data_IF_200933137444
#
_entry.id   IF_200933137444
#
_cell.length_a   1.000
_cell.length_b   1.000
_cell.length_c   1.000
_cell.angle_alpha   90.00
_cell.angle_beta   90.00
_cell.angle_gamma   90.00
#
_symmetry.space_group_name_H-M   'P 1'
#
loop_
_entity.id
_entity.type
_entity.pdbx_description
1 polymer ?
#
# COMPACT_ATOMS: atom_id res chain seq x y z
N UNK A 1 1.48 -8.07 16.45
CA UNK A 1 2.38 -7.35 15.77
C UNK A 1 1.91 -5.82 14.80
N UNK A 2 2.42 -4.49 15.69
CA UNK A 2 2.01 -3.47 15.56
C UNK A 2 2.44 -3.00 13.79
N UNK A 3 1.74 -3.44 12.93
CA UNK A 3 2.38 -2.50 11.69
C UNK A 3 1.69 -1.31 11.33
N UNK A 4 3.13 -0.34 11.72
CA UNK A 4 2.59 1.45 11.93
C UNK A 4 2.39 1.82 10.31
N UNK A 5 1.00 2.16 10.37
CA UNK A 5 0.38 2.87 9.44
C UNK A 5 1.36 4.45 9.26
N UNK A 6 1.69 4.22 7.72
CA UNK A 6 2.72 5.75 7.15
C UNK A 6 2.40 6.00 6.16
N UNK A 7 1.23 6.84 6.24
CA UNK A 7 0.31 7.35 5.12
C UNK A 7 1.00 8.83 4.66
N UNK A 8 2.58 8.47 3.90
CA UNK A 8 3.43 9.80 3.60
C UNK A 8 2.55 10.65 2.61
N UNK A 9 2.13 11.88 2.63
CA UNK A 9 1.56 12.76 1.92
C UNK A 9 3.21 13.29 0.99
N UNK A 10 3.45 12.81 0.02
CA UNK A 10 4.21 13.79 -0.75
C UNK A 10 4.07 15.18 -1.01
N UNK A 11 4.11 16.22 -0.29
CA UNK A 11 4.11 17.62 -0.46
C UNK A 11 5.18 17.76 -1.10
N UNK A 12 4.55 18.27 -2.85
CA UNK A 12 5.66 19.65 -3.74
C UNK A 12 4.43 19.67 -4.08
N UNK A 13 4.23 21.26 -3.65
CA UNK A 13 2.89 22.00 -4.40
C UNK A 13 3.69 22.38 -6.35
N UNK A 14 2.77 21.78 -7.25
CA UNK A 14 2.69 22.27 -8.23
C UNK A 14 1.48 23.15 -8.47
N UNK A 15 1.47 24.25 -8.89
CA UNK A 15 0.20 24.94 -9.37
C UNK A 15 -0.38 24.42 -10.48
N UNK A 16 -1.53 23.47 -10.22
CA UNK A 16 -2.06 23.39 -11.38
C UNK A 16 -3.61 22.13 -10.41
N UNK A 17 -4.51 22.67 -10.73
CA UNK A 17 -5.77 22.57 -10.43
C UNK A 17 -5.79 20.90 -10.52
N UNK A 18 -6.13 20.64 -9.01
CA UNK A 18 -6.72 19.24 -8.08
C UNK A 18 -6.27 17.98 -9.25
N UNK A 19 -5.49 17.89 -9.38
CA UNK A 19 -4.58 16.04 -10.31
C UNK A 19 -3.99 15.92 -8.82
N UNK A 20 -5.39 14.89 -8.23
CA UNK A 20 -4.68 13.89 -6.91
C UNK A 20 -4.88 12.62 -7.45
N UNK A 21 -3.21 12.55 -8.21
CA UNK A 21 -2.27 11.37 -9.03
C UNK A 21 -3.10 10.16 -7.93
N UNK A 22 -2.93 9.38 -8.59
CA UNK A 22 -2.74 8.04 -7.48
C UNK A 22 -2.40 7.56 -6.80
N UNK A 23 -2.71 7.36 -5.50
CA UNK A 23 -1.87 7.61 -4.32
C UNK A 23 -0.57 6.07 -4.09
N UNK A 24 0.67 6.10 -3.53
CA UNK A 24 1.28 5.37 -3.45
C UNK A 24 1.54 5.00 -2.01
N UNK A 25 1.48 3.84 -2.00
CA UNK A 25 1.00 2.85 -0.55
C UNK A 25 2.26 2.53 -0.18
N UNK A 26 3.16 2.17 0.87
CA UNK A 26 3.95 1.50 1.13
C UNK A 26 4.13 0.58 1.99
N UNK A 27 4.49 -0.42 1.94
CA UNK A 27 4.71 -2.25 2.79
C UNK A 27 6.22 -1.79 3.31
N UNK A 28 6.67 -2.06 4.51
CA UNK A 28 8.33 -2.19 5.15
C UNK A 28 7.93 -3.35 6.44
N UNK A 29 9.18 -4.30 5.75
CA UNK A 29 9.20 -5.33 6.50
C UNK A 29 10.03 -5.04 7.79
N UNK A 30 9.51 -5.29 8.99
CA UNK A 30 10.23 -5.19 10.10
C UNK A 30 12.02 -5.78 10.27
N UNK A 31 12.55 -4.90 11.06
CA UNK A 31 13.84 -5.42 11.19
C UNK A 31 14.39 -5.48 12.50
N UNK A 32 15.08 -6.39 12.82
CA UNK A 32 15.21 -6.59 13.77
C UNK A 32 16.65 -5.66 14.82
N UNK A 33 17.32 -5.28 13.51
CA UNK A 33 18.21 -4.12 13.66
C UNK A 33 17.72 -2.78 13.64
N UNK A 34 16.59 -2.88 13.37
CA UNK A 34 15.95 -1.09 13.21
C UNK A 34 15.70 -0.77 12.06
N UNK A 35 15.20 0.31 11.63
CA UNK A 35 15.07 1.44 10.54
C UNK A 35 15.79 2.50 10.93
N UNK A 36 16.78 2.86 9.65
CA UNK A 36 17.17 4.38 9.46
C UNK A 36 16.31 5.28 9.47
N UNK A 37 16.30 6.57 10.04
CA UNK A 37 15.22 7.65 10.42
C UNK A 37 14.99 7.80 8.91
N UNK A 38 15.51 7.93 7.87
CA UNK A 38 15.40 8.04 6.48
C UNK A 38 15.29 6.77 5.69
N UNK A 39 14.02 6.26 4.70
CA UNK A 39 13.95 5.12 4.03
C UNK A 39 13.89 5.93 2.82
N UNK A 40 14.82 5.07 1.84
CA UNK A 40 14.81 5.51 0.45
C UNK A 40 13.79 4.47 -0.42
N UNK A 41 12.49 5.05 -1.09
CA UNK A 41 11.92 4.12 -1.78
C UNK A 41 11.58 3.47 -2.60
N UNK A 42 12.56 3.65 -3.70
CA UNK A 42 13.75 3.20 -4.79
C UNK A 42 14.10 2.45 -4.23
N UNK A 43 14.37 1.90 -2.77
CA UNK A 43 15.59 0.82 -2.53
C UNK A 43 14.43 -0.30 -1.83
N UNK A 44 13.15 -0.23 -2.46
CA UNK A 44 12.65 -1.23 -1.75
C UNK A 44 12.19 -2.23 -3.24
N UNK A 45 12.58 -3.68 -2.71
CA UNK A 45 13.35 -4.72 -3.84
C UNK A 45 12.00 -6.39 -3.52
N UNK A 46 11.19 -5.74 -3.02
CA UNK A 46 10.62 -6.69 -2.34
C UNK A 46 10.90 -8.08 -1.37
N UNK A 47 12.48 -7.68 -1.16
CA UNK A 47 13.07 -8.23 0.24
C UNK A 47 13.30 -7.42 1.53
N UNK A 48 12.99 -6.33 1.74
CA UNK A 48 12.92 -5.28 2.41
C UNK A 48 11.42 -4.46 2.43
N UNK A 49 10.54 -4.68 1.75
CA UNK A 49 9.29 -4.62 1.48
C UNK A 49 8.92 -3.80 0.23
N UNK A 50 8.46 -3.46 -0.44
CA UNK A 50 7.70 -3.46 -1.84
C UNK A 50 6.41 -1.63 -1.56
N UNK A 51 6.50 -1.20 -3.17
CA UNK A 51 5.35 -0.10 -2.93
C UNK A 51 4.11 -0.57 -4.00
N UNK A 52 3.12 -0.15 -3.13
CA UNK A 52 1.51 -0.28 -3.69
C UNK A 52 1.62 0.76 -4.76
N UNK A 53 0.66 0.76 -5.75
CA UNK A 53 0.19 1.91 -6.35
C UNK A 53 -1.22 1.85 -6.61
N UNK A 54 -2.35 3.00 -6.34
CA UNK A 54 -3.28 2.66 -6.43
C UNK A 54 -3.82 2.24 -8.17
N UNK A 55 -5.29 2.14 -8.25
CA UNK A 55 -5.26 1.33 -9.55
C UNK A 55 -5.71 2.61 -10.78
N UNK A 56 -6.49 3.36 -10.11
CA UNK A 56 -6.86 4.68 -10.79
C UNK A 56 -6.76 5.81 -10.34
N UNK A 57 -6.96 6.99 -11.04
CA UNK A 57 -6.41 8.46 -10.51
C UNK A 57 -8.00 8.48 -9.66
N UNK A 58 -7.87 9.44 -8.05
CA UNK A 58 -8.97 9.90 -7.85
C UNK A 58 -9.50 9.00 -6.87
N UNK A 59 -9.35 7.46 -6.92
CA UNK A 59 -10.45 6.37 -6.01
C UNK A 59 -9.88 6.55 -4.56
N UNK A 60 -8.48 7.14 -4.27
CA UNK A 60 -8.12 7.13 -2.64
C UNK A 60 -7.86 5.97 -2.17
N UNK A 61 -7.02 5.18 -2.80
CA UNK A 61 -6.43 4.01 -2.50
C UNK A 61 -5.60 4.25 -1.11
N UNK A 62 -5.23 3.56 -0.46
CA UNK A 62 -4.51 3.51 0.66
C UNK A 62 -5.26 4.43 1.94
N UNK A 63 -6.69 5.09 1.36
CA UNK A 63 -7.60 5.84 2.68
C UNK A 63 -7.66 5.33 4.27
N UNK A 64 -7.60 4.04 3.74
CA UNK A 64 -7.46 3.26 5.49
C UNK A 64 -6.79 1.76 4.96
N UNK A 65 -6.29 1.76 6.09
CA UNK A 65 -5.13 0.16 6.41
C UNK A 65 -5.42 -0.66 7.57
N UNK A 66 -5.57 -1.55 7.55
CA UNK A 66 -6.03 -2.65 8.75
C UNK A 66 -5.42 -4.34 8.00
N UNK A 67 -4.52 -4.63 9.64
CA UNK A 67 -4.17 -5.84 9.39
C UNK A 67 -5.45 -7.05 9.41
N UNK A 68 -5.31 -8.28 8.14
CA UNK A 68 -6.61 -8.68 8.43
C UNK A 68 -6.55 -10.00 8.82
N UNK A 69 -5.27 -10.78 9.52
CA UNK A 69 -4.54 -11.80 9.87
C UNK A 69 -4.52 -12.86 8.56
N UNK A 70 -4.14 -13.82 9.03
CA UNK A 70 -3.91 -14.83 7.93
C UNK A 70 -5.14 -15.61 7.58
N UNK A 71 -5.80 -14.76 6.54
CA UNK A 71 -7.31 -15.38 5.87
C UNK A 71 -7.48 -16.20 4.69
N UNK A 72 -6.09 -16.64 4.35
CA UNK A 72 -6.24 -17.80 3.50
C UNK A 72 -5.74 -19.42 4.21
N UNK A 73 -5.03 -19.16 5.45
CA UNK A 73 -4.44 -19.97 6.00
C UNK A 73 -3.21 -20.69 5.27
N UNK A 74 -2.25 -19.69 4.74
CA UNK A 74 -0.98 -19.86 4.43
C UNK A 74 0.09 -19.67 5.30
N UNK A 75 -0.61 -19.27 6.63
CA UNK A 75 0.28 -18.70 7.92
C UNK A 75 1.53 -17.50 7.71
N UNK A 76 0.93 -16.83 6.71
CA UNK A 76 1.31 -15.10 6.85
C UNK A 76 0.13 -14.27 6.90
N UNK A 77 0.46 -13.23 7.99
CA UNK A 77 -1.05 -12.56 8.12
C UNK A 77 -1.10 -11.10 6.52
N UNK A 78 -2.27 -11.40 6.49
CA UNK A 78 -2.71 -10.33 5.42
C UNK A 78 -3.10 -9.17 5.99
N UNK A 79 -3.25 -8.56 5.04
CA UNK A 79 -3.60 -6.43 4.56
C UNK A 79 -4.91 -6.58 4.05
N UNK A 80 -5.52 -5.84 4.34
CA UNK A 80 -6.95 -5.09 3.79
C UNK A 80 -6.83 -3.54 3.38
N UNK A 81 -6.87 -3.06 1.89
CA UNK A 81 -7.00 -1.64 1.81
C UNK A 81 -7.87 -1.11 1.81
N UNK A 82 -8.58 0.01 1.82
CA UNK A 82 -9.63 0.87 1.52
C UNK A 82 -9.81 1.96 0.07
N UNK A 83 -10.09 1.71 -0.99
CA UNK A 83 -9.92 2.99 -1.85
C UNK A 83 -11.52 3.41 -1.95
N UNK A 84 -11.61 4.20 -0.77
CA UNK A 84 -12.88 4.85 -0.49
C UNK A 84 -13.59 5.85 -1.95
N UNK A 85 -12.92 6.19 -2.91
CA UNK A 85 -13.92 6.71 -3.83
C UNK A 85 -13.50 6.07 -5.05
N UNK A 86 -13.37 4.72 -5.36
CA UNK A 86 -13.47 4.24 -6.38
C UNK A 86 -14.71 3.85 -7.02
N UNK A 87 -15.04 3.35 -8.37
CA UNK A 87 -15.84 3.06 -9.11
C UNK A 87 -15.96 1.57 -9.78
N UNK A 88 -16.19 1.06 -8.71
CA UNK A 88 -16.44 -0.39 -8.97
C UNK A 88 -17.94 -0.78 -9.78
N UNK A 89 -17.87 -1.56 -11.18
CA UNK A 89 -18.70 -1.40 -11.97
C UNK A 89 -19.52 0.00 -12.37
N UNK A 90 -18.78 1.18 -12.17
CA UNK A 90 -19.78 1.89 -12.71
C UNK A 90 -20.49 2.69 -11.93
N UNK A 91 -20.24 2.49 -10.70
CA UNK A 91 -20.72 2.94 -9.18
C UNK A 91 -20.01 3.91 -8.75
N UNK A 92 -20.61 5.75 -9.02
CA UNK A 92 -19.26 6.42 -8.60
C UNK A 92 -19.55 6.32 -6.66
N UNK A 93 -18.22 6.21 -6.68
CA UNK A 93 -17.79 6.72 -5.58
C UNK A 93 -18.15 5.03 -4.24
N UNK A 94 -18.63 4.24 -4.96
CA UNK A 94 -18.80 3.14 -3.69
C UNK A 94 -18.01 2.39 -3.07
N UNK A 95 -16.44 2.50 -3.28
CA UNK A 95 -15.20 2.27 -2.70
C UNK A 95 -15.07 0.72 -2.95
N UNK A 96 -14.25 0.75 -2.99
CA UNK A 96 -13.06 -0.40 -3.53
C UNK A 96 -12.53 -1.13 -1.80
N UNK A 97 -12.13 -2.13 -1.40
CA UNK A 97 -11.45 -3.06 -1.31
C UNK A 97 -10.63 -4.06 -1.06
N UNK A 98 -9.08 -3.73 -1.27
CA UNK A 98 -8.36 -5.03 -1.16
C UNK A 98 -7.98 -5.43 -0.59
N UNK A 99 -7.72 -7.02 -0.72
CA UNK A 99 -7.21 -7.56 0.20
C UNK A 99 -5.26 -8.15 -0.48
N UNK A 100 -4.31 -7.86 -0.16
CA UNK A 100 -3.01 -8.19 0.17
C UNK A 100 -2.59 -9.20 0.80
N UNK A 101 -2.28 -10.54 -0.12
CA UNK A 101 -2.05 -11.87 1.09
C UNK A 101 -0.28 -11.81 1.12
N UNK A 102 0.08 -12.30 2.69
CA UNK A 102 1.01 -12.36 2.80
C UNK A 102 2.28 -13.45 2.76
N UNK A 103 3.01 -13.57 2.19
CA UNK A 103 3.83 -14.60 1.86
C UNK A 103 5.41 -14.12 2.12
N UNK A 104 6.41 -15.45 2.62
CA UNK A 104 7.63 -15.00 2.26
C UNK A 104 8.69 -14.65 1.11
N UNK A 105 8.02 -14.65 -0.03
CA UNK A 105 8.41 -13.74 -1.10
C UNK A 105 7.79 -12.60 -1.85
N UNK A 106 7.91 -11.62 -1.58
CA UNK A 106 7.18 -9.93 -2.17
C UNK A 106 8.63 -9.28 -3.19
N UNK A 107 9.40 -10.34 -3.64
CA UNK A 107 10.42 -9.61 -4.55
C UNK A 107 9.95 -11.02 -5.94
N UNK A 108 9.36 -10.48 -6.58
CA UNK A 108 9.51 -11.09 -8.41
C UNK A 108 10.34 -11.84 -8.80
N UNK A 109 11.15 -13.03 -8.89
CA UNK A 109 12.20 -13.28 -9.35
C UNK A 109 11.54 -13.28 -10.72
N UNK A 110 12.34 -12.45 -11.51
CA UNK A 110 12.23 -12.42 -12.86
C UNK A 110 12.55 -13.91 -13.21
N UNK A 111 11.31 -14.90 -13.63
CA UNK A 111 11.72 -16.22 -14.42
C UNK A 111 11.41 -15.76 -16.03
#
# INVERSE_FOLDING_TARGET
MEMALMTFLLGQALPTPMAMRCRRELCVFGSASGFSASLDLSSLDGSNGFVLNGIDEFDGSGSSVSGAGDINGDGFDDIIIGAIFADPNGNESAGESYVIFGSDEFGGGNS
#
